data_IF_368991887668
#
_entry.id   IF_368991887668
#
_cell.length_a   1.000
_cell.length_b   1.000
_cell.length_c   1.000
_cell.angle_alpha   90.00
_cell.angle_beta   90.00
_cell.angle_gamma   90.00
#
_symmetry.space_group_name_H-M   'P 1'
#
loop_
_entity.id
_entity.type
_entity.pdbx_description
1 polymer ?
#
# COMPACT_ATOMS: atom_id res chain seq x y z
N UNK A 1 -2.23 -21.26 1.41
CA UNK A 1 -1.82 -20.16 1.76
C UNK A 1 -2.80 -18.71 2.44
N UNK A 2 -2.12 -18.18 3.42
CA UNK A 2 -3.10 -17.42 3.86
C UNK A 2 -3.64 -15.69 2.76
N UNK A 3 -5.10 -15.32 2.79
CA UNK A 3 -4.78 -14.66 2.37
C UNK A 3 -3.75 -12.98 2.47
N UNK A 4 -3.61 -12.39 3.79
CA UNK A 4 -2.94 -11.81 3.95
C UNK A 4 -1.05 -11.91 3.68
N UNK A 5 -0.70 -13.51 3.50
CA UNK A 5 0.57 -13.98 2.93
C UNK A 5 0.97 -13.39 1.70
N UNK A 6 -0.58 -13.72 0.98
CA UNK A 6 -0.55 -12.96 -1.02
C UNK A 6 -0.47 -11.61 -0.85
N UNK A 7 -1.17 -10.81 -0.08
CA UNK A 7 -0.95 -9.45 0.02
C UNK A 7 0.85 -8.40 0.06
N UNK A 8 0.93 -9.23 1.10
CA UNK A 8 2.56 -8.73 2.00
C UNK A 8 3.52 -9.18 0.34
N UNK A 9 3.21 -10.16 0.09
CA UNK A 9 4.07 -10.88 -1.21
C UNK A 9 3.93 -9.87 -3.08
N UNK A 10 2.44 -9.27 -2.90
CA UNK A 10 2.04 -8.42 -3.88
C UNK A 10 2.88 -6.90 -3.42
N UNK A 11 2.79 -6.57 -2.12
CA UNK A 11 3.56 -5.55 -1.62
C UNK A 11 5.09 -5.62 -1.63
N UNK A 12 5.84 -6.58 -1.79
CA UNK A 12 7.56 -6.92 -1.78
C UNK A 12 7.30 -6.89 -3.78
N UNK A 13 7.04 -7.71 -4.60
CA UNK A 13 7.01 -7.54 -5.76
C UNK A 13 6.85 -5.75 -6.14
N UNK A 14 5.49 -5.57 -5.97
CA UNK A 14 5.79 -4.13 -6.30
C UNK A 14 6.69 -3.06 -5.78
N UNK A 15 7.11 -3.43 -5.28
CA UNK A 15 8.19 -2.97 -4.09
C UNK A 15 9.53 -2.62 -5.38
N UNK A 16 9.90 -3.77 -5.28
CA UNK A 16 10.72 -4.31 -6.16
C UNK A 16 10.91 -3.46 -7.87
N UNK A 17 9.76 -4.08 -8.67
CA UNK A 17 9.51 -3.65 -9.46
C UNK A 17 9.25 -2.40 -9.86
N UNK A 18 8.98 -1.40 -8.75
CA UNK A 18 8.75 0.12 -9.35
C UNK A 18 9.90 0.43 -8.62
N UNK A 19 10.81 -0.08 -7.68
CA UNK A 19 11.96 1.07 -7.43
C UNK A 19 12.93 0.83 -8.12
N UNK A 20 13.21 -0.43 -9.02
CA UNK A 20 14.30 -0.42 -10.29
C UNK A 20 14.41 0.71 -11.04
N UNK A 21 13.25 0.77 -11.01
CA UNK A 21 12.81 2.48 -12.72
C UNK A 21 13.40 3.44 -11.75
N UNK A 22 12.69 3.76 -10.47
CA UNK A 22 13.01 4.89 -9.28
C UNK A 22 14.57 4.92 -9.11
N UNK A 23 15.33 3.65 -9.04
CA UNK A 23 16.50 3.97 -8.61
C UNK A 23 17.54 4.03 -9.89
N UNK A 24 16.69 3.76 -11.54
CA UNK A 24 17.50 4.16 -12.44
C UNK A 24 18.02 5.74 -12.58
N UNK A 25 16.15 6.22 -12.95
CA UNK A 25 15.77 7.51 -12.55
C UNK A 25 17.20 8.26 -11.99
N UNK A 26 17.31 8.03 -10.65
CA UNK A 26 18.15 8.85 -9.39
C UNK A 26 19.70 8.42 -10.14
N UNK A 27 19.99 7.34 -10.26
CA UNK A 27 21.38 7.16 -11.15
C UNK A 27 21.79 8.02 -12.54
N UNK A 28 20.69 7.73 -13.41
CA UNK A 28 20.80 8.90 -14.65
C UNK A 28 21.03 10.54 -13.93
N UNK A 29 20.70 10.82 -13.23
CA UNK A 29 20.98 12.23 -12.74
C UNK A 29 19.59 12.72 -12.29
N UNK A 30 18.30 11.56 -11.93
CA UNK A 30 17.51 12.18 -11.81
C UNK A 30 17.57 12.67 -9.99
N UNK A 31 16.35 13.83 -10.01
CA UNK A 31 15.70 14.56 -8.41
C UNK A 31 14.57 13.77 -7.82
N UNK A 32 14.69 13.69 -6.51
CA UNK A 32 13.35 13.86 -5.74
C UNK A 32 12.61 14.81 -5.54
N UNK A 33 13.69 15.78 -5.80
CA UNK A 33 13.14 17.23 -5.72
C UNK A 33 11.33 17.54 -6.16
N UNK A 34 10.52 18.22 -5.79
CA UNK A 34 9.08 17.82 -6.72
C UNK A 34 9.18 18.28 -8.48
N UNK A 35 9.38 19.71 -8.75
CA UNK A 35 9.58 20.09 -9.30
C UNK A 35 10.29 19.33 -10.75
N UNK A 36 11.46 18.79 -10.73
CA UNK A 36 12.39 17.84 -11.47
C UNK A 36 11.64 16.64 -11.22
N UNK A 37 11.31 16.03 -10.02
CA UNK A 37 10.19 14.25 -10.38
C UNK A 37 9.25 14.68 -11.31
N UNK A 38 8.39 15.82 -10.81
CA UNK A 38 7.35 16.02 -12.05
C UNK A 38 7.23 15.85 -13.24
N UNK A 39 8.13 17.27 -13.25
CA UNK A 39 8.38 17.48 -14.67
C UNK A 39 9.50 16.02 -15.51
N UNK A 40 9.83 15.14 -15.41
CA UNK A 40 10.01 14.22 -15.71
C UNK A 40 8.43 13.17 -15.92
N UNK A 41 8.26 12.36 -14.78
CA UNK A 41 6.82 11.94 -14.23
C UNK A 41 5.96 12.35 -15.51
N UNK A 42 5.63 13.50 -15.71
CA UNK A 42 4.89 14.33 -16.89
C UNK A 42 5.25 14.59 -18.08
N UNK A 43 6.36 14.26 -18.74
CA UNK A 43 7.14 14.71 -19.78
C UNK A 43 6.37 14.25 -21.26
N UNK A 44 5.37 13.61 -21.10
CA UNK A 44 4.41 12.93 -22.18
C UNK A 44 3.24 12.79 -21.85
N UNK A 45 2.30 12.84 -22.94
CA UNK A 45 0.87 12.81 -22.50
C UNK A 45 0.37 11.26 -21.73
N UNK A 46 0.80 10.29 -22.63
CA UNK A 46 0.91 8.84 -21.86
C UNK A 46 1.60 9.17 -20.58
N UNK A 47 2.51 9.56 -19.73
CA UNK A 47 3.37 9.75 -18.62
C UNK A 47 2.45 10.16 -18.09
N UNK A 48 2.21 11.25 -18.59
CA UNK A 48 1.37 12.19 -17.39
C UNK A 48 -0.01 11.74 -17.44
N UNK A 49 -0.42 10.65 -17.89
CA UNK A 49 -2.24 10.28 -18.05
C UNK A 49 -2.24 9.17 -16.82
N UNK A 50 -0.73 8.34 -16.70
CA UNK A 50 0.00 7.43 -15.44
C UNK A 50 -0.59 8.19 -14.52
N UNK A 51 0.69 8.93 -14.40
CA UNK A 51 0.76 9.32 -13.13
C UNK A 51 -0.30 10.12 -12.56
N UNK A 52 -0.96 11.19 -13.34
CA UNK A 52 -2.78 11.39 -12.70
C UNK A 52 -3.38 10.04 -12.80
N UNK A 53 -3.54 9.12 -12.77
CA UNK A 53 -4.29 7.92 -12.68
C UNK A 53 -3.71 7.49 -11.48
N UNK A 54 -2.56 7.47 -11.55
CA UNK A 54 -1.54 6.97 -9.83
C UNK A 54 -2.32 7.58 -8.61
N UNK A 55 -1.90 9.39 -8.74
CA UNK A 55 -1.68 10.04 -7.66
C UNK A 55 -3.62 9.80 -7.76
N UNK A 56 -4.72 10.15 -8.61
CA UNK A 56 -5.93 9.75 -8.26
C UNK A 56 -6.63 8.84 -7.56
N UNK A 57 -5.81 7.48 -7.73
CA UNK A 57 -6.04 6.22 -6.82
C UNK A 57 -5.39 6.20 -5.85
N UNK A 58 -4.41 6.92 -5.51
CA UNK A 58 -3.96 7.65 -3.98
C UNK A 58 -4.67 8.10 -2.90
N UNK A 59 -5.32 9.36 -3.84
CA UNK A 59 -5.86 9.96 -2.79
C UNK A 59 -7.64 9.28 -2.68
N UNK A 60 -8.31 8.47 -3.92
CA UNK A 60 -9.04 7.80 -2.66
C UNK A 60 -9.16 6.44 -2.24
N UNK A 61 -7.69 5.84 -2.63
CA UNK A 61 -7.57 4.82 -1.43
C UNK A 61 -7.00 5.77 0.30
N UNK A 62 -6.59 6.76 0.42
CA UNK A 62 -6.47 7.35 1.17
C UNK A 62 -7.50 7.48 2.03
N UNK A 63 -8.37 8.09 1.20
CA UNK A 63 -9.98 8.51 2.03
C UNK A 63 -10.13 6.66 2.33
N UNK A 64 -10.36 6.15 1.36
CA UNK A 64 -10.91 4.75 1.89
C UNK A 64 -10.44 4.25 2.96
N UNK A 65 -9.18 4.03 2.81
CA UNK A 65 -8.64 3.93 4.29
C UNK A 65 -8.00 4.07 5.00
N UNK A 66 -8.50 5.70 5.47
CA UNK A 66 -8.23 6.05 6.56
C UNK A 66 -9.94 5.74 7.11
N UNK A 67 -11.12 5.32 6.78
CA UNK A 67 -12.51 5.40 7.40
C UNK A 67 -12.18 3.63 7.43
N UNK A 68 -11.80 3.27 6.64
CA UNK A 68 -11.76 1.81 7.29
C UNK A 68 -10.61 1.52 8.22
N UNK A 69 -9.42 2.21 8.49
CA UNK A 69 -8.43 2.11 9.52
C UNK A 69 -8.97 2.53 10.75
N UNK A 70 -9.91 3.19 10.59
CA UNK A 70 -10.54 3.82 12.12
C UNK A 70 -11.78 2.73 12.66
N UNK A 71 -12.50 1.85 11.12
CA UNK A 71 -13.65 1.04 11.79
C UNK A 71 -12.87 -0.18 12.45
N UNK A 72 -11.61 -0.77 11.97
CA UNK A 72 -11.61 -1.94 12.48
C UNK A 72 -9.86 -2.04 13.50
N UNK A 73 -9.75 -0.73 13.98
CA UNK A 73 -8.82 -0.14 15.00
C UNK A 73 -7.66 -0.69 14.71
N UNK A 74 -6.86 -0.25 13.48
CA UNK A 74 -5.61 -0.22 12.82
C UNK A 74 -4.83 0.83 13.36
N UNK A 75 -3.89 0.24 14.19
CA UNK A 75 -3.06 1.67 14.23
C UNK A 75 -1.98 1.81 13.55
N UNK A 76 -1.38 2.97 13.50
CA UNK A 76 -0.40 3.66 12.62
C UNK A 76 -1.01 4.22 11.10
N UNK A 77 -2.29 4.51 11.12
CA UNK A 77 -2.93 4.60 9.52
C UNK A 77 -2.39 5.32 8.58
N UNK A 78 -2.10 6.72 9.43
CA UNK A 78 -1.29 7.80 8.85
C UNK A 78 0.34 7.39 8.22
N UNK A 79 0.50 6.38 8.40
CA UNK A 79 2.02 5.64 8.21
C UNK A 79 1.47 4.95 6.93
N UNK A 80 0.38 4.66 6.46
CA UNK A 80 0.45 4.25 5.10
C UNK A 80 -0.13 5.43 4.06
N UNK A 81 -0.21 6.56 4.72
CA UNK A 81 -0.29 7.76 3.56
C UNK A 81 0.92 7.85 3.48
N UNK A 82 1.79 7.94 4.47
CA UNK A 82 3.48 8.36 4.18
C UNK A 82 4.39 7.36 3.31
N UNK A 83 3.78 5.27 3.30
CA UNK A 83 4.14 5.07 2.18
C UNK A 83 3.66 5.26 1.00
N UNK A 84 2.36 5.94 1.33
CA UNK A 84 2.01 5.88 -0.18
C UNK A 84 2.63 7.22 -0.99
N UNK A 85 2.67 8.13 -0.97
CA UNK A 85 3.21 9.13 -0.69
C UNK A 85 4.81 9.26 -1.14
N UNK A 86 5.36 8.82 -0.36
CA UNK A 86 6.70 8.98 -0.14
C UNK A 86 7.59 7.34 -0.71
N UNK A 87 7.17 6.46 -0.91
CA UNK A 87 6.96 5.19 -1.34
C UNK A 87 6.73 4.62 -2.50
N UNK A 88 5.45 4.86 -2.51
CA UNK A 88 4.57 4.88 -3.80
C UNK A 88 3.30 3.46 -3.60
N UNK A 89 2.01 4.14 -3.99
CA UNK A 89 0.25 3.29 -3.90
C UNK A 89 0.65 1.80 -3.86
N UNK A 90 1.39 1.60 -5.03
CA UNK A 90 1.80 -0.05 -5.48
C UNK A 90 2.44 -0.77 -4.33
N UNK A 91 2.91 -0.13 -2.93
CA UNK A 91 3.12 -0.94 -2.13
C UNK A 91 2.58 -0.71 -0.77
N UNK A 92 1.91 0.62 -0.87
CA UNK A 92 0.38 1.00 0.18
C UNK A 92 -0.57 0.69 0.36
N UNK A 93 -0.99 0.03 -0.81
CA UNK A 93 -2.37 -0.97 -0.90
C UNK A 93 -2.13 -2.30 -0.37
N UNK A 94 -1.65 -3.12 -1.46
CA UNK A 94 -1.56 -4.39 -0.63
C UNK A 94 -0.83 -4.61 1.00
N UNK A 95 0.38 -3.62 0.91
CA UNK A 95 0.49 -3.70 2.82
C UNK A 95 -0.81 -3.63 3.52
N UNK A 96 -1.63 -2.44 2.97
CA UNK A 96 -2.54 -2.07 3.88
C UNK A 96 -3.59 -3.78 4.11
N UNK A 97 -3.56 -3.54 2.84
CA UNK A 97 -4.90 -5.06 2.87
C UNK A 97 -4.15 -6.71 3.35
N UNK A 98 -3.19 -6.35 3.19
CA UNK A 98 -2.30 -7.79 4.16
C UNK A 98 -2.19 -7.30 5.87
N UNK A 99 -2.18 -6.50 6.47
CA UNK A 99 -2.54 -5.95 8.25
C UNK A 99 -4.09 -6.22 8.06
N UNK A 100 -4.75 -5.82 7.41
CA UNK A 100 -6.64 -5.96 7.38
C UNK A 100 -6.90 -7.44 7.08
N UNK A 101 -6.43 -8.29 6.35
CA UNK A 101 -6.63 -9.88 6.32
C UNK A 101 -5.81 -10.05 7.70
N UNK A 102 -4.65 -10.27 7.81
CA UNK A 102 -4.37 -11.00 8.81
C UNK A 102 -4.81 -10.38 10.24
N UNK A 103 -5.40 -9.21 10.54
CA UNK A 103 -6.22 -8.79 11.69
C UNK A 103 -7.87 -10.11 11.93
N UNK A 104 -8.04 -10.07 10.48
CA UNK A 104 -9.58 -10.79 10.01
C UNK A 104 -8.82 -12.01 10.80
N UNK A 105 -8.04 -12.94 9.86
CA UNK A 105 -7.85 -14.51 10.25
C UNK A 105 -7.22 -14.55 11.69
N UNK A 106 -6.65 -13.52 12.29
CA UNK A 106 -6.50 -13.90 14.26
C UNK A 106 -8.25 -13.94 14.72
N UNK A 107 -8.66 -12.82 14.80
CA UNK A 107 -10.36 -12.78 15.05
C UNK A 107 -10.62 -13.86 15.18
N UNK A 108 -11.00 -14.59 13.45
CA UNK A 108 -11.33 -16.14 13.62
C UNK A 108 -10.93 -17.15 14.28
N UNK A 109 -9.21 -16.73 14.36
CA UNK A 109 -9.01 -18.37 15.07
C UNK A 109 -8.98 -18.20 16.11
N UNK A 110 -9.05 -16.74 16.78
CA UNK A 110 -9.15 -16.65 18.18
C UNK A 110 -10.84 -17.10 18.93
N UNK A 111 -11.80 -17.35 17.86
CA UNK A 111 -13.14 -17.17 18.16
C UNK A 111 -13.51 -19.36 18.06
N UNK A 112 -12.98 -19.57 17.42
CA UNK A 112 -12.72 -21.09 17.17
C UNK A 112 -12.45 -21.52 18.47
N UNK A 113 -11.34 -21.48 18.86
CA UNK A 113 -10.36 -21.67 20.19
C UNK A 113 -11.68 -21.47 21.91
N UNK A 114 -12.03 -20.49 21.70
CA UNK A 114 -13.11 -20.01 22.38
C UNK A 114 -14.36 -20.72 22.02
N UNK A 115 -14.66 -21.23 21.45
CA UNK A 115 -15.74 -21.92 21.27
C UNK A 115 -15.60 -23.15 21.37
N UNK A 116 -14.29 -23.98 21.59
CA UNK A 116 -14.01 -25.60 21.61
C UNK A 116 -13.76 -25.61 23.72
N UNK A 117 -13.97 -24.45 24.11
CA UNK A 117 -13.54 -24.58 25.46
C UNK A 117 -14.98 -25.00 26.41
N UNK A 118 -15.90 -25.31 26.04
CA UNK A 118 -17.24 -26.03 26.69
C UNK A 118 -17.33 -27.38 26.35
N UNK A 119 -16.89 -28.07 26.97
CA UNK A 119 -18.15 -29.30 28.23
C UNK A 119 -17.91 -29.27 29.35
N UNK A 120 -18.67 -28.78 30.02
CA UNK A 120 -19.31 -29.34 31.21
C UNK A 120 -20.74 -28.33 31.68
#
# INVERSE_FOLDING_TARGET
MKRSTLYYLFALAGLIITWIFNAQYLIQGGSVEPAAFFGAAMLTPLTTAITLDVYWSAIVFSIWMLTDAKEKAIPLRWLYIVICFCIGLAIALPLYLGVREQRKEKACSGTNLAGMTTPV
#
